data_IF_862624420436
#
_entry.id   IF_862624420436
#
_cell.length_a   1.000
_cell.length_b   1.000
_cell.length_c   1.000
_cell.angle_alpha   90.00
_cell.angle_beta   90.00
_cell.angle_gamma   90.00
#
_symmetry.space_group_name_H-M   'P 1'
#
loop_
_entity.id
_entity.type
_entity.pdbx_description
1 polymer ?
#
# COMPACT_ATOMS: atom_id res chain seq x y z
N UNK A 1 -4.17 -24.62 0.24
CA UNK A 1 -5.07 -23.99 -1.03
C UNK A 1 -6.10 -22.96 -0.50
N UNK A 2 -7.29 -24.31 -0.38
CA UNK A 2 -8.81 -23.63 0.20
C UNK A 2 -8.92 -23.34 1.35
N UNK A 3 -8.41 -23.33 2.67
CA UNK A 3 -8.42 -22.50 3.61
C UNK A 3 -7.78 -20.98 3.18
N UNK A 4 -6.77 -20.94 2.71
CA UNK A 4 -6.53 -19.88 2.14
C UNK A 4 -7.37 -18.53 1.47
N UNK A 5 -7.92 -19.51 0.19
CA UNK A 5 -8.82 -18.81 -0.70
C UNK A 5 -10.37 -18.51 0.13
N UNK A 6 -10.29 -19.33 0.85
CA UNK A 6 -11.57 -18.67 1.68
C UNK A 6 -11.41 -17.98 2.56
N UNK A 7 -10.55 -17.79 3.10
CA UNK A 7 -10.12 -16.42 4.64
C UNK A 7 -10.18 -15.27 3.19
N UNK A 8 -9.24 -14.96 1.98
CA UNK A 8 -9.56 -13.98 0.93
C UNK A 8 -10.73 -13.67 0.69
N UNK A 9 -11.80 -14.90 -0.08
CA UNK A 9 -13.09 -14.90 0.07
C UNK A 9 -13.88 -13.92 0.87
N UNK A 10 -13.58 -14.41 2.25
CA UNK A 10 -14.53 -13.86 3.28
C UNK A 10 -14.10 -12.21 3.31
N UNK A 11 -12.91 -11.62 3.27
CA UNK A 11 -12.27 -10.87 3.32
C UNK A 11 -12.42 -10.13 2.16
N UNK A 12 -12.94 -10.60 1.11
CA UNK A 12 -13.22 -10.08 -0.03
C UNK A 12 -14.53 -9.51 -0.23
N UNK A 13 -15.55 -9.69 -0.10
CA UNK A 13 -16.63 -10.18 -0.02
C UNK A 13 -17.39 -8.66 0.97
N UNK A 14 -16.81 -9.10 2.32
CA UNK A 14 -17.38 -7.58 3.01
C UNK A 14 -16.68 -6.06 2.17
N UNK A 15 -15.29 -6.35 1.73
CA UNK A 15 -15.04 -5.21 0.54
C UNK A 15 -15.91 -4.94 -0.21
N UNK A 16 -16.80 -5.90 -0.50
CA UNK A 16 -17.32 -5.70 -2.20
C UNK A 16 -18.96 -5.46 -2.00
N UNK A 17 -19.34 -6.31 -0.81
CA UNK A 17 -20.71 -6.46 -0.44
C UNK A 17 -21.47 -4.90 -0.62
N UNK A 18 -22.46 -4.72 -1.08
CA UNK A 18 -22.89 -3.20 -1.41
C UNK A 18 -22.52 -2.45 -2.33
N UNK A 19 -21.01 -2.53 -3.26
CA UNK A 19 -20.43 -1.68 -4.16
C UNK A 19 -21.14 -1.20 -5.35
N UNK A 20 -22.20 -2.50 -5.68
CA UNK A 20 -22.55 -2.50 -7.25
C UNK A 20 -21.64 -2.78 -8.06
N UNK A 21 -20.47 -3.65 -7.90
CA UNK A 21 -19.31 -3.84 -8.67
C UNK A 21 -20.27 -4.98 -9.50
N UNK A 22 -19.73 -5.35 -10.65
CA UNK A 22 -19.94 -6.15 -11.78
C UNK A 22 -19.05 -7.33 -11.82
N UNK A 23 -19.93 -8.26 -11.78
CA UNK A 23 -19.05 -10.08 -11.44
C UNK A 23 -17.87 -9.98 -12.37
N UNK A 24 -17.80 -9.19 -13.76
CA UNK A 24 -16.61 -9.66 -14.28
C UNK A 24 -15.43 -8.78 -13.51
N UNK A 25 -15.55 -7.60 -12.93
CA UNK A 25 -14.46 -7.19 -11.83
C UNK A 25 -14.14 -8.00 -10.77
N UNK A 26 -14.73 -8.47 -9.98
CA UNK A 26 -14.55 -9.20 -8.84
C UNK A 26 -13.92 -10.66 -9.32
N UNK A 27 -14.04 -11.09 -10.71
CA UNK A 27 -13.74 -12.52 -11.20
C UNK A 27 -12.10 -12.02 -11.05
N UNK A 28 -12.13 -10.84 -12.08
CA UNK A 28 -10.62 -10.43 -11.98
C UNK A 28 -9.54 -10.40 -11.35
N UNK A 29 -10.66 -9.46 -9.63
CA UNK A 29 -9.45 -8.97 -8.58
C UNK A 29 -9.48 -10.22 -7.74
N UNK A 30 -10.14 -11.33 -7.98
CA UNK A 30 -9.90 -12.57 -7.02
C UNK A 30 -8.89 -13.48 -8.19
N UNK A 31 -9.28 -13.56 -9.49
CA UNK A 31 -7.89 -14.17 -10.19
C UNK A 31 -6.56 -13.69 -10.32
N UNK A 32 -6.60 -12.47 -10.01
CA UNK A 32 -5.11 -11.47 -9.62
C UNK A 32 -4.77 -11.69 -8.28
N UNK A 33 -5.47 -11.76 -7.18
CA UNK A 33 -5.04 -12.17 -5.64
C UNK A 33 -4.49 -13.83 -5.89
N UNK A 34 -5.15 -14.32 -6.31
CA UNK A 34 -4.65 -16.07 -6.61
C UNK A 34 -3.26 -16.41 -6.92
N UNK A 35 -3.04 -15.60 -7.56
CA UNK A 35 -1.33 -15.74 -8.03
C UNK A 35 -0.61 -15.38 -6.95
N UNK A 36 -1.25 -14.24 -6.00
CA UNK A 36 0.03 -14.31 -4.92
C UNK A 36 -0.15 -15.55 -4.05
N UNK A 37 -1.28 -15.96 -3.73
CA UNK A 37 -1.69 -17.03 -2.63
C UNK A 37 -0.74 -18.69 -3.49
N UNK A 38 -0.97 -18.44 -4.25
CA UNK A 38 -0.47 -19.66 -5.36
C UNK A 38 1.23 -19.34 -5.45
N UNK A 39 1.84 -18.14 -4.99
CA UNK A 39 2.95 -18.72 -4.83
C UNK A 39 3.62 -18.68 -3.27
N UNK A 40 2.57 -18.71 -2.21
CA UNK A 40 2.82 -19.10 -0.96
C UNK A 40 2.88 -19.94 -0.51
N UNK A 41 1.51 -20.71 -1.52
CA UNK A 41 0.84 -22.30 -0.70
C UNK A 41 1.74 -23.03 -1.50
N UNK A 42 2.63 -22.88 -2.89
CA UNK A 42 3.46 -23.67 -3.66
C UNK A 42 4.34 -24.69 -2.42
N UNK A 43 5.15 -23.99 -1.95
CA UNK A 43 5.94 -24.43 -1.20
C UNK A 43 5.81 -24.92 0.26
N UNK A 44 4.28 -24.64 0.98
CA UNK A 44 4.00 -25.71 1.86
C UNK A 44 3.65 -26.55 1.67
N UNK A 45 2.86 -26.54 0.08
CA UNK A 45 2.45 -27.83 -0.33
C UNK A 45 3.60 -28.97 -0.65
N UNK A 46 4.69 -28.14 -1.36
CA UNK A 46 5.89 -29.23 -1.55
C UNK A 46 6.21 -30.54 -0.74
N UNK A 47 5.99 -29.24 0.49
CA UNK A 47 7.25 -29.98 2.23
C UNK A 47 5.82 -31.07 2.43
N UNK A 48 4.14 -30.88 2.57
CA UNK A 48 3.56 -31.63 2.86
C UNK A 48 3.82 -32.63 2.15
N UNK A 49 4.09 -32.62 0.73
CA UNK A 49 3.71 -33.91 -0.50
C UNK A 49 4.78 -34.71 -0.36
N UNK A 50 5.98 -34.04 0.14
CA UNK A 50 7.31 -34.65 0.62
C UNK A 50 6.89 -35.61 1.98
N UNK A 51 6.91 -34.60 2.53
CA UNK A 51 6.73 -35.69 4.04
C UNK A 51 5.73 -36.58 4.07
N UNK A 52 5.09 -36.72 3.42
CA UNK A 52 3.47 -37.54 3.01
C UNK A 52 3.86 -38.61 2.56
N UNK A 53 4.41 -37.86 0.78
CA UNK A 53 4.93 -39.65 0.35
C UNK A 53 6.60 -40.36 1.25
N UNK A 54 7.29 -39.95 1.43
CA UNK A 54 8.28 -40.80 2.25
C UNK A 54 7.80 -40.77 3.96
N UNK A 55 6.73 -40.44 4.21
CA UNK A 55 5.96 -41.17 5.18
C UNK A 55 5.31 -41.90 5.13
N UNK A 56 4.48 -42.15 3.88
CA UNK A 56 3.64 -43.60 3.43
C UNK A 56 5.24 -44.50 2.78
N UNK A 57 6.11 -44.46 2.17
CA UNK A 57 7.08 -45.07 2.26
C UNK A 57 7.93 -45.65 3.67
N UNK A 58 8.02 -44.91 4.34
CA UNK A 58 8.40 -45.71 5.88
C UNK A 58 7.43 -46.13 6.55
N UNK A 59 6.19 -46.18 6.30
CA UNK A 59 4.95 -46.91 7.19
C UNK A 59 4.85 -48.06 6.53
N UNK A 60 5.27 -48.22 5.18
CA UNK A 60 4.79 -49.56 4.39
C UNK A 60 6.03 -50.38 4.44
N UNK A 61 6.95 -49.83 4.97
CA UNK A 61 8.48 -50.31 5.22
C UNK A 61 9.44 -50.30 3.58
N UNK A 62 8.89 -49.97 2.90
CA UNK A 62 9.41 -49.30 1.28
C UNK A 62 10.81 -49.27 1.28
N UNK A 63 10.74 -47.91 2.43
CA UNK A 63 12.60 -47.28 2.57
C UNK A 63 13.39 -48.51 3.24
N UNK A 64 13.18 -49.32 3.84
CA UNK A 64 13.59 -50.60 4.52
C UNK A 64 13.95 -51.24 3.31
N UNK A 65 12.85 -52.37 2.81
CA UNK A 65 13.17 -52.92 1.70
C UNK A 65 14.37 -52.34 0.41
N UNK A 66 14.22 -51.14 0.53
CA UNK A 66 15.25 -50.38 -0.37
C UNK A 66 16.56 -50.64 -0.13
N UNK A 67 16.50 -50.39 0.95
CA UNK A 67 17.91 -50.30 1.95
C UNK A 67 18.59 -51.52 1.94
N UNK A 68 17.73 -52.61 2.23
CA UNK A 68 17.86 -53.92 2.37
C UNK A 68 18.76 -54.74 1.10
N UNK A 69 18.34 -53.85 0.31
CA UNK A 69 18.56 -54.13 -1.04
C UNK A 69 20.02 -53.83 -1.62
N UNK A 70 20.56 -52.41 -0.52
CA UNK A 70 21.66 -52.10 -0.81
C UNK A 70 21.52 -50.60 -1.63
N UNK A 71 20.54 -50.33 -1.81
CA UNK A 71 20.46 -48.71 -1.89
C UNK A 71 20.56 -47.75 -1.09
N UNK A 72 21.73 -46.72 -1.26
CA UNK A 72 21.93 -45.76 -0.74
C UNK A 72 20.69 -44.49 -0.49
N UNK A 73 21.09 -44.04 0.38
CA UNK A 73 20.10 -42.58 1.21
C UNK A 73 19.89 -41.80 0.64
N UNK A 74 21.19 -41.10 -0.31
CA UNK A 74 20.83 -40.29 -1.31
C UNK A 74 20.13 -40.95 -2.57
N UNK A 75 20.33 -42.22 -2.87
CA UNK A 75 19.79 -42.59 -4.15
C UNK A 75 18.05 -42.64 -3.84
N UNK A 76 17.48 -42.76 -2.67
CA UNK A 76 16.03 -42.69 -2.44
C UNK A 76 15.64 -41.10 -2.29
N UNK A 77 16.50 -40.21 -1.95
CA UNK A 77 16.02 -38.79 -1.99
C UNK A 77 16.74 -38.01 -3.64
N UNK A 78 17.52 -38.51 -4.25
CA UNK A 78 17.50 -38.13 -5.65
C UNK A 78 16.30 -37.83 -6.33
N UNK A 79 15.36 -38.51 -6.57
CA UNK A 79 13.84 -38.00 -6.88
C UNK A 79 12.93 -36.73 -6.85
N UNK A 80 12.80 -36.45 -5.06
CA UNK A 80 12.61 -35.55 -4.34
C UNK A 80 13.33 -34.50 -4.29
N UNK A 81 14.79 -34.73 -4.55
CA UNK A 81 15.68 -33.42 -4.97
C UNK A 81 15.44 -33.13 -6.06
N UNK A 82 15.72 -34.04 -7.12
CA UNK A 82 15.01 -33.24 -8.71
C UNK A 82 13.99 -32.61 -8.82
N UNK A 83 12.85 -32.78 -7.82
CA UNK A 83 10.82 -32.22 -8.57
C UNK A 83 11.35 -30.82 -7.46
N UNK A 84 12.39 -30.98 -6.28
CA UNK A 84 12.26 -30.36 -5.95
C UNK A 84 12.89 -28.93 -6.49
N UNK A 85 14.34 -28.93 -6.97
CA UNK A 85 14.62 -28.36 -7.54
C UNK A 85 14.12 -27.77 -8.99
N UNK A 86 13.09 -28.37 -9.84
CA UNK A 86 12.71 -28.28 -10.87
C UNK A 86 11.18 -27.05 -10.23
N UNK A 87 10.67 -27.27 -9.37
CA UNK A 87 9.84 -26.51 -8.79
C UNK A 87 10.14 -24.94 -8.05
N UNK A 88 11.60 -25.25 -7.56
CA UNK A 88 12.45 -23.90 -7.00
C UNK A 88 12.66 -23.03 -8.12
N UNK A 89 13.15 -23.56 -9.82
CA UNK A 89 13.57 -23.22 -10.23
C UNK A 89 11.75 -21.94 -11.34
N UNK A 90 10.64 -22.83 -11.33
CA UNK A 90 9.84 -22.58 -12.04
C UNK A 90 9.22 -21.59 -10.87
N UNK A 91 9.40 -21.41 -9.26
CA UNK A 91 9.11 -20.52 -8.55
C UNK A 91 9.68 -19.32 -8.90
N UNK A 92 11.05 -19.42 -8.90
CA UNK A 92 11.73 -18.06 -9.33
C UNK A 92 11.54 -17.23 -10.08
N UNK A 93 11.46 -18.20 -11.32
CA UNK A 93 10.44 -17.55 -12.49
C UNK A 93 8.84 -16.32 -12.19
N UNK A 94 8.25 -17.32 -11.60
CA UNK A 94 6.67 -16.85 -11.47
C UNK A 94 6.93 -15.84 -10.34
N UNK A 95 8.17 -15.87 -9.50
CA UNK A 95 7.76 -14.46 -8.65
C UNK A 95 8.42 -13.60 -9.03
N UNK A 96 9.56 -13.97 -9.99
CA UNK A 96 10.21 -12.73 -11.00
C UNK A 96 9.21 -11.47 -11.68
N UNK A 97 8.64 -12.67 -12.35
CA UNK A 97 7.72 -12.19 -13.82
C UNK A 97 6.51 -11.84 -13.52
N UNK A 98 5.36 -13.29 -12.84
CA UNK A 98 4.35 -12.84 -13.07
C UNK A 98 3.62 -12.30 -11.74
N UNK A 99 4.07 -12.89 -10.51
CA UNK A 99 4.03 -12.10 -9.18
C UNK A 99 3.72 -10.63 -9.75
N UNK A 100 4.72 -9.97 -9.64
CA UNK A 100 4.94 -9.22 -9.55
C UNK A 100 3.89 -7.84 -10.07
N UNK A 101 3.90 -8.36 -11.47
CA UNK A 101 2.36 -7.69 -12.64
C UNK A 101 1.25 -8.41 -12.23
N UNK A 102 0.58 -9.28 -11.65
CA UNK A 102 -0.18 -9.64 -10.85
C UNK A 102 -0.41 -8.66 -9.84
N UNK A 103 0.49 -8.41 -8.79
CA UNK A 103 0.27 -7.63 -7.64
C UNK A 103 -0.05 -6.17 -8.14
N UNK A 104 0.44 -5.42 -8.74
CA UNK A 104 0.59 -4.49 -9.79
C UNK A 104 -0.92 -4.02 -10.13
N UNK A 105 -1.72 -5.02 -10.94
CA UNK A 105 -2.64 -4.99 -11.60
C UNK A 105 -3.30 -4.90 -10.63
N UNK A 106 -3.77 -5.80 -9.17
CA UNK A 106 -4.40 -6.08 -8.52
C UNK A 106 -4.68 -4.77 -7.78
N UNK A 107 -3.52 -3.92 -7.45
CA UNK A 107 -3.23 -3.07 -7.00
C UNK A 107 -3.90 -1.48 -7.61
N UNK A 108 -3.69 -1.55 -8.95
CA UNK A 108 -4.21 -0.47 -9.54
C UNK A 108 -6.23 -1.13 -9.68
N UNK A 109 -6.45 -2.01 -9.75
CA UNK A 109 -7.90 -2.39 -9.34
C UNK A 109 -8.43 -2.00 -8.42
N UNK A 110 -7.95 -2.30 -7.02
CA UNK A 110 -8.59 -2.18 -6.04
C UNK A 110 -8.34 -0.56 -5.45
N UNK A 111 -7.27 0.26 -6.56
CA UNK A 111 -7.25 1.69 -6.19
C UNK A 111 -8.58 1.88 -7.03
N UNK A 112 -9.01 2.22 -8.30
CA UNK A 112 -10.10 1.94 -8.92
C UNK A 112 -11.38 1.62 -8.75
N UNK A 113 -11.49 0.69 -7.78
CA UNK A 113 -12.90 0.47 -6.78
C UNK A 113 -13.06 1.28 -6.16
N UNK A 114 -12.20 1.34 -4.91
CA UNK A 114 -11.95 2.10 -3.81
C UNK A 114 -12.37 3.81 -3.99
N UNK A 115 -11.42 4.25 -5.41
CA UNK A 115 -12.03 5.24 -6.42
C UNK A 115 -13.22 5.75 -6.85
N UNK A 116 -14.30 4.81 -7.74
CA UNK A 116 -15.43 4.91 -7.94
C UNK A 116 -16.52 4.35 -7.17
N UNK A 117 -16.13 4.38 -5.59
CA UNK A 117 -17.05 4.25 -4.75
C UNK A 117 -15.87 4.57 -3.04
N UNK A 118 -15.26 5.98 -3.02
CA UNK A 118 -14.67 6.07 -1.92
C UNK A 118 -16.32 5.63 -0.78
N UNK A 119 -15.68 4.32 0.07
CA UNK A 119 -16.33 4.31 1.50
C UNK A 119 -15.88 5.56 1.95
N UNK A 120 -16.34 6.73 2.17
CA UNK A 120 -16.83 7.89 3.47
C UNK A 120 -17.80 7.18 3.79
N UNK A 121 -17.36 6.38 4.57
CA UNK A 121 -18.01 6.13 5.86
C UNK A 121 -17.84 7.00 6.83
N UNK A 122 -18.67 8.59 6.60
CA UNK A 122 -18.40 9.47 7.40
C UNK A 122 -19.29 8.65 8.87
N UNK A 123 -18.92 7.95 9.82
CA UNK A 123 -19.05 7.56 10.99
C UNK A 123 -19.70 8.75 11.50
N UNK A 124 -20.54 8.58 12.21
CA UNK A 124 -21.58 9.38 13.22
C UNK A 124 -20.52 9.45 14.09
N UNK A 125 -20.09 10.86 14.85
CA UNK A 125 -19.30 11.44 15.89
C UNK A 125 -17.79 11.16 15.85
N UNK A 126 -17.49 10.71 14.43
CA UNK A 126 -15.53 10.16 14.03
C UNK A 126 -15.43 11.54 13.40
N UNK A 127 -13.87 12.28 13.44
CA UNK A 127 -13.57 13.01 12.42
C UNK A 127 -13.12 12.40 11.32
N UNK A 128 -13.18 12.53 10.16
CA UNK A 128 -12.73 12.21 8.83
C UNK A 128 -11.43 13.19 8.18
N UNK A 129 -10.77 12.74 8.51
CA UNK A 129 -9.32 13.64 7.60
C UNK A 129 -8.93 13.15 6.33
N UNK A 130 -9.88 12.61 5.36
CA UNK A 130 -9.14 11.93 4.25
C UNK A 130 -9.41 12.68 3.14
N UNK A 131 -10.52 13.70 3.39
CA UNK A 131 -10.41 14.86 2.34
C UNK A 131 -9.34 15.08 2.43
N UNK A 132 -8.59 15.80 0.94
CA UNK A 132 -7.66 16.15 0.61
C UNK A 132 -7.21 17.83 1.19
N UNK A 133 -8.18 18.77 0.93
CA UNK A 133 -8.24 19.79 1.55
C UNK A 133 -9.09 20.58 3.07
N UNK A 134 -9.61 19.38 3.11
CA UNK A 134 -10.56 19.75 4.49
C UNK A 134 -10.86 18.47 5.56
N UNK A 135 -11.02 18.81 6.61
CA UNK A 135 -11.53 17.37 7.17
C UNK A 135 -12.86 17.54 7.68
N UNK A 136 -13.92 16.76 7.94
CA UNK A 136 -15.21 16.77 8.05
C UNK A 136 -15.58 16.27 9.81
N UNK A 137 -16.77 16.38 10.43
CA UNK A 137 -17.25 16.01 11.13
C UNK A 137 -18.94 15.70 11.39
N UNK A 138 -19.53 14.89 11.34
CA UNK A 138 -20.97 14.81 11.65
C UNK A 138 -21.30 14.34 12.87
N UNK A 139 -22.31 14.88 13.32
CA UNK A 139 -22.82 14.14 14.99
C UNK A 139 -23.70 13.18 14.45
N UNK A 140 -24.96 13.34 13.87
CA UNK A 140 -26.05 12.96 13.52
C UNK A 140 -25.99 12.16 11.69
N UNK A 141 -26.51 11.04 11.75
CA UNK A 141 -26.93 11.05 10.01
C UNK A 141 -28.57 10.46 10.19
N UNK A 142 -29.12 10.43 9.23
CA UNK A 142 -30.99 10.19 8.67
C UNK A 142 -30.44 10.03 7.26
N UNK A 143 -30.12 8.47 7.28
CA UNK A 143 -30.18 7.90 5.72
C UNK A 143 -29.10 8.52 5.16
N UNK A 144 -29.19 9.82 4.16
CA UNK A 144 -27.82 10.45 3.68
C UNK A 144 -27.79 11.63 3.76
N UNK A 145 -28.35 11.86 4.35
CA UNK A 145 -28.48 13.24 5.39
C UNK A 145 -27.85 13.59 6.69
N UNK A 146 -26.59 14.40 6.82
CA UNK A 146 -25.87 14.69 8.03
C UNK A 146 -26.60 15.47 8.58
N UNK A 147 -26.28 15.69 9.65
CA UNK A 147 -27.00 16.84 10.53
C UNK A 147 -25.81 17.06 11.61
N UNK A 148 -25.31 18.28 12.35
CA UNK A 148 -24.57 19.31 12.65
C UNK A 148 -22.86 18.70 12.06
N UNK A 149 -23.11 19.39 10.84
CA UNK A 149 -21.63 19.60 10.18
C UNK A 149 -20.80 20.04 10.94
N UNK A 150 -19.40 19.74 10.61
CA UNK A 150 -17.97 20.71 11.08
C UNK A 150 -17.30 20.16 10.31
N UNK A 151 -16.74 21.34 9.33
CA UNK A 151 -16.04 20.94 8.51
C UNK A 151 -14.60 22.13 8.87
N UNK A 152 -13.41 22.13 8.59
CA UNK A 152 -12.47 22.87 8.74
C UNK A 152 -11.29 22.93 7.34
N UNK A 153 -10.59 23.93 7.47
CA UNK A 153 -9.47 23.61 5.83
C UNK A 153 -8.74 23.26 6.60
N UNK A 154 -7.38 22.43 5.73
CA UNK A 154 -6.71 22.00 6.36
C UNK A 154 -4.89 22.64 5.86
N UNK A 155 -5.52 23.84 5.29
CA UNK A 155 -4.33 24.91 4.65
C UNK A 155 -4.89 26.05 6.23
N UNK A 156 -3.77 25.92 6.82
CA UNK A 156 -3.67 27.02 7.41
C UNK A 156 -2.32 27.48 7.89
N UNK A 157 -1.86 28.13 6.59
CA UNK A 157 -0.54 29.01 6.46
C UNK A 157 -1.15 30.65 6.26
N UNK A 158 -2.19 30.77 5.84
CA UNK A 158 -2.71 31.99 5.61
C UNK A 158 -3.89 32.48 6.60
N UNK A 159 -5.50 31.16 6.35
CA UNK A 159 -6.44 31.63 6.37
C UNK A 159 -6.94 30.91 7.74
N UNK A 160 -7.36 30.02 8.42
CA UNK A 160 -8.18 29.12 8.85
C UNK A 160 -9.89 29.38 8.86
N UNK A 161 -10.42 28.38 8.27
CA UNK A 161 -11.77 28.44 7.67
C UNK A 161 -12.33 27.19 8.88
N UNK A 162 -13.84 27.50 9.14
CA UNK A 162 -14.22 26.65 9.56
C UNK A 162 -15.70 26.60 9.64
N UNK A 163 -16.31 25.33 8.67
CA UNK A 163 -18.17 26.05 8.20
C UNK A 163 -18.40 24.77 9.20
N UNK A 164 -19.72 25.47 9.73
CA UNK A 164 -20.91 24.95 10.61
C UNK A 164 -22.40 24.45 9.90
N UNK A 165 -22.71 23.49 9.66
CA UNK A 165 -23.91 23.54 8.51
C UNK A 165 -24.94 22.88 9.56
N UNK A 166 -26.62 22.90 9.76
CA UNK A 166 -27.27 22.16 10.37
C UNK A 166 -27.27 21.27 9.70
N UNK A 167 -27.52 20.76 8.67
CA UNK A 167 -27.79 19.42 7.35
C UNK A 167 -27.15 19.89 6.11
N UNK A 168 -26.70 18.18 5.69
CA UNK A 168 -25.87 18.62 4.28
C UNK A 168 -25.81 16.90 3.26
N UNK A 169 -26.08 16.98 2.46
CA UNK A 169 -25.82 15.74 1.70
C UNK A 169 -24.37 16.00 1.17
N UNK A 170 -23.91 14.28 0.84
CA UNK A 170 -22.56 14.66 -0.16
C UNK A 170 -23.00 13.79 -1.29
N UNK A 171 -22.40 13.68 -2.46
CA UNK A 171 -22.37 13.45 -3.81
C UNK A 171 -21.37 13.48 -4.64
N UNK A 172 -20.89 12.58 -4.83
CA UNK A 172 -19.85 12.07 -5.85
C UNK A 172 -19.76 12.67 -7.28
N UNK A 173 -19.69 13.08 -7.92
CA UNK A 173 -19.74 13.75 -9.51
C UNK A 173 -18.97 13.35 -10.24
N UNK A 174 -18.50 12.94 -10.72
CA UNK A 174 -16.86 12.09 -11.53
C UNK A 174 -15.94 13.01 -10.70
N UNK A 175 -15.00 13.90 -10.71
CA UNK A 175 -13.78 13.90 -10.23
C UNK A 175 -13.88 15.26 -9.16
N UNK A 176 -15.13 15.20 -8.80
CA UNK A 176 -15.37 15.99 -7.01
C UNK A 176 -16.12 15.42 -6.27
N UNK A 177 -15.78 15.59 -4.84
CA UNK A 177 -16.73 15.44 -3.89
C UNK A 177 -17.48 16.74 -3.90
N UNK A 178 -19.01 16.67 -4.17
CA UNK A 178 -19.75 17.72 -3.93
C UNK A 178 -20.75 17.63 -2.46
N UNK A 179 -19.90 18.39 -1.24
CA UNK A 179 -21.00 18.97 -0.68
C UNK A 179 -21.58 19.71 -0.73
N UNK A 180 -23.15 19.60 -0.77
CA UNK A 180 -24.54 20.32 -0.19
C UNK A 180 -24.61 20.54 1.46
N UNK A 181 -24.29 21.70 1.83
CA UNK A 181 -24.72 22.52 3.20
C UNK A 181 -25.98 23.32 3.00
N UNK A 182 -26.65 23.13 4.24
CA UNK A 182 -28.00 23.69 4.04
C UNK A 182 -27.85 24.54 5.78
N UNK A 183 -28.67 25.54 5.63
CA UNK A 183 -28.36 26.55 6.62
C UNK A 183 -27.05 26.54 8.05
N UNK A 184 -26.40 27.12 7.36
CA UNK A 184 -24.80 27.38 8.11
C UNK A 184 -24.07 28.04 8.36
N UNK A 185 -23.00 28.56 8.52
CA UNK A 185 -21.65 29.68 9.12
C UNK A 185 -20.47 29.35 8.29
N UNK A 186 -20.35 30.20 7.48
CA UNK A 186 -18.72 29.87 7.48
C UNK A 186 -17.92 31.15 8.45
N UNK A 187 -17.07 30.74 9.21
CA UNK A 187 -16.11 31.72 10.12
C UNK A 187 -14.55 31.64 9.22
N UNK A 188 -13.93 32.25 9.27
CA UNK A 188 -12.46 32.32 8.52
C UNK A 188 -11.94 33.66 9.40
N UNK A 189 -10.70 33.41 10.16
CA UNK A 189 -9.86 34.10 10.69
C UNK A 189 -8.23 34.21 10.33
N UNK A 190 -8.11 35.37 9.81
CA UNK A 190 -6.82 35.57 9.59
C UNK A 190 -5.38 35.21 10.40
N UNK A 191 -4.54 34.39 10.14
CA UNK A 191 -3.82 33.49 11.17
C UNK A 191 -2.36 34.74 11.43
N UNK A 192 -2.17 35.33 10.55
CA UNK A 192 -0.54 36.51 10.78
C UNK A 192 -1.05 37.68 11.68
N UNK A 193 -2.09 37.96 11.95
CA UNK A 193 -2.75 39.49 12.76
C UNK A 193 -3.54 39.41 13.13
N UNK A 194 -4.96 38.35 13.57
CA UNK A 194 -5.92 37.85 14.36
C UNK A 194 -6.39 39.06 14.18
N UNK A 195 -6.14 39.94 13.48
CA UNK A 195 -7.61 41.36 13.28
C UNK A 195 -8.62 41.11 12.62
N UNK A 196 -8.40 40.59 11.79
CA UNK A 196 -9.96 40.19 10.85
C UNK A 196 -10.43 38.85 10.92
N UNK A 197 -11.61 38.57 11.62
CA UNK A 197 -12.01 37.06 12.22
C UNK A 197 -14.02 38.06 11.20
N UNK A 198 -14.13 36.83 10.06
CA UNK A 198 -15.19 36.91 9.12
C UNK A 198 -16.07 36.13 9.02
N UNK A 199 -17.47 36.13 9.21
CA UNK A 199 -18.59 35.62 9.61
C UNK A 199 -19.86 35.42 8.42
N UNK A 200 -19.80 34.56 7.56
CA UNK A 200 -20.88 34.59 6.53
C UNK A 200 -21.60 33.43 7.01
N UNK A 201 -23.47 33.97 6.87
CA UNK A 201 -24.48 32.82 7.26
C UNK A 201 -24.81 32.49 5.49
N UNK A 202 -25.08 31.62 5.17
CA UNK A 202 -25.76 31.31 4.16
C UNK A 202 -27.02 29.75 4.38
N UNK A 203 -27.76 30.41 3.39
CA UNK A 203 -29.45 28.85 3.53
C UNK A 203 -28.62 27.93 2.75
N UNK A 204 -28.21 28.46 1.65
CA UNK A 204 -27.49 26.85 1.08
C UNK A 204 -25.91 27.20 0.37
N UNK A 205 -24.85 26.32 0.83
CA UNK A 205 -23.47 26.46 0.02
C UNK A 205 -23.37 25.26 -0.56
N UNK A 206 -22.08 25.04 -1.37
CA UNK A 206 -21.94 23.99 -1.87
C UNK A 206 -20.32 23.69 -1.84
N UNK A 207 -19.79 23.10 -1.28
CA UNK A 207 -18.23 22.86 -1.14
C UNK A 207 -17.95 21.75 -2.19
N UNK A 208 -16.77 22.33 -3.68
CA UNK A 208 -16.52 21.38 -4.19
C UNK A 208 -14.96 20.78 -4.39
N UNK A 209 -14.42 19.78 -3.58
CA UNK A 209 -13.40 19.12 -3.32
C UNK A 209 -13.15 18.24 -4.46
N UNK A 210 -12.10 19.00 -5.33
CA UNK A 210 -11.36 18.06 -6.17
C UNK A 210 -10.50 16.86 -5.96
N UNK A 211 -10.81 16.10 -6.51
CA UNK A 211 -10.38 14.88 -6.31
C UNK A 211 -9.71 14.35 -7.47
N UNK A 212 -8.66 14.63 -7.61
CA UNK A 212 -8.10 14.51 -9.32
C UNK A 212 -8.06 12.94 -9.93
N UNK A 213 -8.42 13.11 -10.73
CA UNK A 213 -9.28 11.81 -11.82
C UNK A 213 -10.04 10.61 -11.65
N UNK A 214 -11.01 10.67 -11.25
CA UNK A 214 -11.80 9.85 -11.22
C UNK A 214 -12.31 9.16 -12.45
N UNK A 215 -12.57 8.95 -13.62
CA UNK A 215 -12.11 8.56 -14.95
C UNK A 215 -11.24 7.31 -14.48
N UNK A 216 -11.51 5.91 -14.99
CA UNK A 216 -10.53 5.21 -15.11
C UNK A 216 -9.49 5.38 -16.21
N UNK A 217 -8.63 6.29 -16.31
CA UNK A 217 -7.34 6.55 -17.11
C UNK A 217 -6.73 5.38 -15.89
N UNK A 218 -6.31 4.12 -16.76
CA UNK A 218 -5.05 3.23 -16.38
C UNK A 218 -3.78 3.87 -16.54
N UNK A 219 -3.77 4.96 -15.80
CA UNK A 219 -2.32 5.02 -15.57
C UNK A 219 -1.51 3.93 -14.86
N UNK A 220 -0.59 3.23 -15.94
CA UNK A 220 0.70 2.85 -15.26
C UNK A 220 1.09 3.74 -14.32
N UNK A 221 0.81 3.16 -13.07
CA UNK A 221 1.59 4.22 -11.99
C UNK A 221 2.80 3.62 -11.94
N UNK A 222 3.92 4.60 -12.39
CA UNK A 222 4.84 4.31 -12.62
C UNK A 222 5.50 3.78 -10.75
N UNK A 223 4.85 4.43 -10.04
CA UNK A 223 5.47 3.60 -8.60
C UNK A 223 4.60 2.48 -8.50
N UNK A 224 5.64 1.32 -8.38
CA UNK A 224 5.56 0.29 -8.08
C UNK A 224 5.68 0.23 -6.43
N UNK A 225 4.85 -0.55 -5.88
CA UNK A 225 5.32 -1.12 -4.26
C UNK A 225 6.42 -2.15 -4.20
N UNK A 226 7.63 -2.61 -3.23
CA UNK A 226 8.15 -3.14 -3.06
C UNK A 226 7.72 -5.50 -4.11
N UNK A 227 6.25 -5.01 -3.51
CA UNK A 227 5.77 -6.51 -3.56
C UNK A 227 5.03 -6.48 -5.12
N UNK A 228 5.67 -5.56 -6.06
CA UNK A 228 5.64 -5.03 -7.49
C UNK A 228 6.29 -5.00 -8.52
N UNK A 229 7.93 -5.01 -7.94
CA UNK A 229 8.86 -4.94 -8.44
C UNK A 229 9.96 -6.49 -8.49
N UNK A 230 9.90 -6.46 -10.13
CA UNK A 230 10.78 -7.50 -10.09
C UNK A 230 11.98 -7.09 -10.34
N UNK A 231 12.99 -8.64 -9.59
CA UNK A 231 14.13 -8.15 -8.92
C UNK A 231 15.10 -7.02 -10.32
N UNK A 232 15.12 -6.98 -11.01
CA UNK A 232 15.72 -5.67 -11.89
C UNK A 232 15.15 -4.72 -11.53
N UNK A 233 14.17 -4.33 -11.54
CA UNK A 233 13.17 -3.00 -10.87
C UNK A 233 14.24 -3.16 -9.15
N UNK A 234 14.22 -3.80 -8.89
CA UNK A 234 14.80 -3.96 -7.43
C UNK A 234 16.56 -2.91 -7.54
N UNK A 235 17.03 -3.98 -8.05
CA UNK A 235 17.94 -3.64 -8.55
C UNK A 235 18.23 -2.06 -8.99
N UNK A 236 17.80 -1.54 -9.58
CA UNK A 236 17.57 -0.18 -10.61
C UNK A 236 17.70 0.59 -9.27
N UNK A 237 16.53 0.34 -8.01
CA UNK A 237 16.05 1.20 -7.45
C UNK A 237 17.50 1.21 -6.09
N UNK A 238 18.09 0.48 -5.97
CA UNK A 238 19.18 0.00 -5.32
C UNK A 238 20.20 1.70 -5.68
N UNK A 239 20.57 1.00 -6.98
CA UNK A 239 21.38 2.29 -7.89
C UNK A 239 21.12 3.75 -7.88
N UNK A 240 19.87 3.96 -8.00
CA UNK A 240 18.89 5.39 -7.59
C UNK A 240 19.15 5.87 -6.34
N UNK A 241 19.26 4.98 -5.39
CA UNK A 241 18.84 5.39 -3.48
C UNK A 241 20.70 5.75 -3.57
N UNK A 242 21.67 5.05 -4.01
CA UNK A 242 23.11 5.13 -4.23
C UNK A 242 23.46 5.99 -4.82
N UNK A 243 22.76 6.53 -5.93
CA UNK A 243 23.43 8.12 -6.55
C UNK A 243 22.43 9.17 -5.74
N UNK A 244 21.38 9.34 -4.97
CA UNK A 244 20.72 9.92 -3.97
C UNK A 244 21.64 10.09 -2.77
N UNK A 245 22.05 8.78 -2.33
CA UNK A 245 23.40 8.89 -1.10
C UNK A 245 24.43 9.74 -1.56
N UNK A 246 25.26 9.36 -2.63
CA UNK A 246 26.31 10.58 -3.28
C UNK A 246 25.73 11.62 -3.33
N UNK A 247 25.29 11.83 -3.87
CA UNK A 247 24.54 13.72 -4.03
C UNK A 247 24.37 14.56 -2.68
N UNK A 248 23.39 13.48 -1.84
CA UNK A 248 23.81 14.57 -0.67
C UNK A 248 25.14 14.40 0.48
N UNK A 249 26.09 13.00 0.26
CA UNK A 249 27.27 13.28 0.60
C UNK A 249 27.77 14.75 0.16
N UNK A 250 27.78 14.61 -1.36
CA UNK A 250 28.55 15.62 -1.60
C UNK A 250 28.11 17.08 -1.48
N UNK A 251 26.73 17.45 -1.52
CA UNK A 251 26.02 18.87 -0.99
C UNK A 251 26.66 18.76 0.54
N UNK A 252 26.51 17.75 1.88
CA UNK A 252 27.04 18.44 3.04
C UNK A 252 28.65 18.71 2.94
N UNK A 253 29.01 17.65 2.08
CA UNK A 253 30.42 17.86 2.32
C UNK A 253 30.81 19.35 1.56
N UNK A 254 30.10 19.88 0.47
CA UNK A 254 30.52 21.18 0.48
C UNK A 254 29.68 21.99 1.19
N UNK A 255 28.97 22.22 1.70
CA UNK A 255 28.35 22.88 2.74
C UNK A 255 29.09 23.35 3.81
N UNK A 256 29.78 22.44 4.64
CA UNK A 256 30.62 22.09 6.02
C UNK A 256 31.86 22.92 5.52
N UNK A 257 32.49 22.52 3.77
CA UNK A 257 33.45 23.46 3.40
C UNK A 257 33.42 24.89 3.83
N UNK A 258 32.03 25.23 3.26
CA UNK A 258 31.74 26.30 2.89
C UNK A 258 31.93 27.33 3.89
N UNK A 259 31.46 26.70 5.13
CA UNK A 259 31.04 27.12 7.11
C UNK A 259 32.13 26.75 7.45
N UNK A 260 33.15 26.43 7.28
CA UNK A 260 34.10 26.27 7.50
C UNK A 260 35.40 26.19 7.53
N UNK A 261 36.17 27.37 7.08
CA UNK A 261 37.46 27.98 6.78
C UNK A 261 38.51 27.34 6.83
N UNK A 262 38.78 26.47 8.22
CA UNK A 262 39.85 26.22 8.75
C UNK A 262 39.71 24.87 9.26
N UNK A 263 40.64 23.67 8.90
CA UNK A 263 41.09 22.78 9.53
C UNK A 263 40.58 21.79 8.85
N UNK A 264 40.20 20.47 8.37
CA UNK A 264 40.88 19.28 8.75
C UNK A 264 41.61 18.32 7.65
N UNK A 265 42.73 19.21 7.96
CA UNK A 265 43.91 18.28 6.77
C UNK A 265 44.51 17.66 8.23
N UNK A 266 43.37 16.47 8.73
CA UNK A 266 44.62 15.45 9.24
C UNK A 266 44.66 14.31 8.90
N UNK A 267 45.58 14.40 7.99
CA UNK A 267 46.19 12.70 7.72
C UNK A 267 46.81 12.30 8.97
N UNK A 268 46.18 11.99 10.25
CA UNK A 268 46.50 11.22 11.06
C UNK A 268 47.25 9.84 10.62
N UNK A 269 48.43 9.71 10.25
CA UNK A 269 49.50 8.61 10.11
C UNK A 269 49.83 8.24 11.40
N UNK A 270 49.45 7.14 11.04
CA UNK A 270 49.28 6.30 12.49
C UNK A 270 51.17 5.93 12.91
N UNK A 271 52.21 6.15 11.99
CA UNK A 271 53.36 6.33 13.04
C UNK A 271 53.45 7.13 13.82
N UNK A 272 53.24 8.30 13.57
CA UNK A 272 54.16 9.45 14.83
C UNK A 272 53.28 9.18 16.22
N UNK A 273 52.24 8.22 16.36
CA UNK A 273 51.95 8.38 17.78
C UNK A 273 52.27 6.93 18.47
N UNK A 274 52.98 6.34 17.54
CA UNK A 274 53.77 5.18 18.55
C UNK A 274 55.24 5.71 18.76
N UNK A 275 55.58 7.01 18.65
CA UNK A 275 57.01 7.40 18.71
C UNK A 275 57.31 8.46 20.18
N UNK A 276 55.84 8.64 20.50
CA UNK A 276 55.58 9.22 22.24
C UNK A 276 55.05 8.34 23.37
N UNK A 277 55.76 7.12 23.36
CA UNK A 277 55.09 6.34 24.77
C UNK A 277 56.68 5.75 25.10
#
# INVERSE_FOLDING_TARGET
AFVLLTNFMLRAVDRFLGKGLGLGVLVEYVALNMVWIAALAVPMAVLVATLMSFGRMSHDNEITAMRTSGLSYATILRPALTFGTLICLALIYFNNHVLPEANHKARLLSADINRKRPDLAVEVGYFVDDLPSYGMMARGREGTVFKDILIYSKDNRTNQMTIFADRGTMEIIDDAILLYLEDGEIHELDLPDFSEYRRLKFKRHRIVVPVDNLYLERRESELRGDREMNIQMMLGKIDDYQRKISTVKTRIANRISSQTPYTLSAKVTREEALAAV
#
